data_IF_284073444588
#
_entry.id   IF_284073444588
#
_cell.length_a   1.000
_cell.length_b   1.000
_cell.length_c   1.000
_cell.angle_alpha   90.00
_cell.angle_beta   90.00
_cell.angle_gamma   90.00
#
_symmetry.space_group_name_H-M   'P 1'
#
loop_
_entity.id
_entity.type
_entity.pdbx_description
1 polymer ?
#
# COMPACT_ATOMS: atom_id res chain seq x y z
N UNK A 1 24.35 -9.87 26.53
CA UNK A 1 23.35 -11.08 26.10
C UNK A 1 22.08 -10.17 27.07
N UNK A 2 20.80 -10.55 26.10
CA UNK A 2 19.26 -10.76 26.02
C UNK A 2 18.32 -9.09 25.24
N UNK A 3 17.75 -10.29 24.25
CA UNK A 3 17.04 -9.40 23.41
C UNK A 3 16.05 -8.79 23.96
N UNK A 4 15.62 -7.82 23.18
CA UNK A 4 13.53 -7.10 23.56
C UNK A 4 13.06 -6.60 22.57
N UNK A 5 12.47 -7.82 22.47
CA UNK A 5 11.12 -7.11 21.27
C UNK A 5 10.71 -6.46 21.20
N UNK A 6 10.04 -5.54 20.00
CA UNK A 6 8.88 -4.85 20.39
C UNK A 6 7.90 -5.33 19.56
N UNK A 7 6.82 -5.13 20.49
CA UNK A 7 5.27 -5.54 19.86
C UNK A 7 5.13 -3.92 19.31
N UNK A 8 4.23 -3.77 17.81
CA UNK A 8 3.64 -2.30 17.72
C UNK A 8 2.11 -2.49 18.40
N UNK A 9 2.23 -1.88 19.15
CA UNK A 9 1.03 -1.55 20.00
C UNK A 9 0.61 0.06 19.82
N UNK A 10 -0.52 0.34 18.63
CA UNK A 10 -0.83 2.03 18.70
C UNK A 10 -0.51 3.20 19.24
N UNK A 11 0.26 3.68 18.18
CA UNK A 11 1.13 5.44 18.71
C UNK A 11 0.18 5.97 18.91
N UNK A 12 -0.04 6.27 19.79
CA UNK A 12 -0.75 7.97 19.95
C UNK A 12 0.24 8.61 20.42
N UNK A 13 0.67 8.98 19.42
CA UNK A 13 1.53 10.34 19.74
C UNK A 13 1.23 11.54 20.74
N UNK A 14 1.94 11.19 21.89
CA UNK A 14 2.12 13.02 22.64
C UNK A 14 3.13 12.19 23.83
N UNK A 15 4.11 11.58 23.90
CA UNK A 15 4.92 11.92 24.64
C UNK A 15 6.61 11.28 24.80
N UNK A 16 7.33 12.34 23.50
CA UNK A 16 8.61 11.42 23.52
C UNK A 16 9.60 12.02 25.14
N UNK A 17 9.63 11.33 26.17
CA UNK A 17 10.68 12.14 27.20
C UNK A 17 12.40 11.69 27.02
N UNK A 18 12.66 13.22 26.12
CA UNK A 18 14.11 12.48 25.91
C UNK A 18 14.56 13.31 27.36
N UNK A 19 15.15 12.72 28.04
CA UNK A 19 16.19 12.32 29.25
C UNK A 19 17.71 12.93 28.88
N UNK A 20 17.98 14.13 28.76
CA UNK A 20 19.48 14.54 29.27
C UNK A 20 19.75 15.26 30.93
N UNK A 21 21.07 13.86 30.81
CA UNK A 21 21.31 13.88 32.20
C UNK A 21 22.71 15.24 32.08
N UNK A 22 22.41 17.06 32.91
CA UNK A 22 23.20 17.79 33.26
C UNK A 22 23.49 17.36 35.06
N UNK A 23 24.46 17.03 35.61
CA UNK A 23 24.63 17.28 37.08
C UNK A 23 25.19 18.29 37.71
N UNK A 24 23.96 18.96 38.20
CA UNK A 24 24.20 20.00 39.67
C UNK A 24 22.88 19.89 40.77
N UNK A 25 23.19 19.82 41.62
CA UNK A 25 22.10 19.16 42.65
C UNK A 25 21.62 20.70 43.17
N UNK A 26 20.42 20.69 42.82
CA UNK A 26 19.28 22.11 43.31
C UNK A 26 18.23 22.80 42.30
N UNK A 27 18.07 22.28 41.01
CA UNK A 27 17.44 23.10 40.37
C UNK A 27 15.65 22.47 41.04
N UNK A 28 14.88 23.21 41.04
CA UNK A 28 13.73 23.35 40.82
C UNK A 28 13.18 22.81 39.42
N UNK A 29 12.17 21.80 39.27
CA UNK A 29 11.69 21.34 38.24
C UNK A 29 10.61 23.01 37.97
N UNK A 30 10.83 23.76 36.60
CA UNK A 30 9.84 24.42 36.14
C UNK A 30 9.12 23.39 34.38
N UNK A 31 8.13 23.18 34.67
CA UNK A 31 7.04 22.76 33.72
C UNK A 31 7.54 23.82 32.62
N UNK A 32 8.57 23.83 31.34
CA UNK A 32 7.82 25.06 30.20
C UNK A 32 6.89 23.65 29.68
N UNK A 33 5.62 24.71 29.54
CA UNK A 33 4.47 24.11 28.60
C UNK A 33 5.08 24.35 27.14
N UNK A 34 5.87 24.25 26.49
CA UNK A 34 5.58 24.19 25.15
C UNK A 34 4.36 23.67 24.49
N UNK A 35 3.54 25.01 24.00
CA UNK A 35 2.45 24.70 23.59
C UNK A 35 2.70 24.67 22.09
N UNK A 36 2.31 23.31 20.97
CA UNK A 36 2.39 23.72 20.01
C UNK A 36 1.91 24.15 18.79
N UNK A 37 2.66 25.31 17.99
CA UNK A 37 2.34 26.02 17.18
C UNK A 37 1.25 25.51 16.17
N UNK A 38 0.93 24.10 16.09
CA UNK A 38 -0.27 24.09 15.01
C UNK A 38 -1.39 23.85 15.65
N UNK A 39 -2.18 24.40 15.37
CA UNK A 39 -3.59 24.31 15.26
C UNK A 39 -4.68 23.30 14.98
N UNK A 40 -5.15 22.32 15.50
CA UNK A 40 -5.77 21.45 15.10
C UNK A 40 -6.79 21.50 14.05
N UNK A 41 -6.47 21.85 12.77
CA UNK A 41 -7.66 22.03 11.60
C UNK A 41 -8.17 21.03 11.86
N UNK A 42 -9.70 20.85 12.21
CA UNK A 42 -11.12 20.27 12.02
C UNK A 42 -11.20 20.36 10.69
N UNK A 43 -11.13 20.74 9.63
CA UNK A 43 -11.43 20.38 8.27
C UNK A 43 -10.82 19.18 7.33
N UNK A 44 -9.79 18.63 8.28
CA UNK A 44 -9.41 17.21 7.49
C UNK A 44 -10.54 16.05 7.82
N UNK A 45 -11.31 16.10 6.89
CA UNK A 45 -12.23 14.64 6.45
C UNK A 45 -12.13 13.70 6.70
N UNK A 46 -12.24 13.09 8.12
CA UNK A 46 -11.73 11.68 8.55
C UNK A 46 -12.27 10.79 7.24
N UNK A 47 -11.56 9.94 7.12
CA UNK A 47 -11.56 8.64 5.79
C UNK A 47 -12.85 7.80 6.83
N UNK A 48 -13.91 7.51 5.85
CA UNK A 48 -14.88 7.07 5.67
C UNK A 48 -14.40 5.50 6.40
N UNK A 49 -15.12 5.19 7.50
CA UNK A 49 -15.17 3.79 7.96
C UNK A 49 -15.57 2.68 7.39
N UNK A 50 -14.67 1.87 6.78
CA UNK A 50 -15.31 0.58 5.38
C UNK A 50 -15.60 -0.99 6.53
N UNK A 51 -16.71 -1.29 6.88
CA UNK A 51 -17.20 -1.93 7.95
C UNK A 51 -16.08 -3.50 7.70
N UNK A 52 -15.82 -4.40 8.68
CA UNK A 52 -15.14 -5.58 8.46
C UNK A 52 -15.36 -6.64 7.52
N UNK A 53 -17.09 -6.32 7.55
CA UNK A 53 -18.05 -7.01 6.45
C UNK A 53 -17.31 -6.93 5.01
N UNK A 54 -17.73 -5.50 4.53
CA UNK A 54 -16.87 -4.92 3.36
C UNK A 54 -15.34 -5.39 3.23
N UNK A 55 -14.70 -5.16 4.25
CA UNK A 55 -13.37 -5.40 4.37
C UNK A 55 -13.08 -6.93 3.50
N UNK A 56 -13.65 -7.94 4.43
CA UNK A 56 -13.85 -9.51 3.99
C UNK A 56 -14.28 -9.47 2.50
N UNK A 57 -15.46 -9.43 2.48
CA UNK A 57 -15.96 -9.10 1.55
C UNK A 57 -15.23 -8.76 -0.22
N UNK A 58 -14.29 -8.03 0.22
CA UNK A 58 -13.13 -7.12 -1.07
C UNK A 58 -12.29 -8.01 -1.15
N UNK A 59 -11.68 -8.65 0.28
CA UNK A 59 -10.39 -9.62 -0.15
C UNK A 59 -10.97 -10.93 -0.41
N UNK A 60 -12.13 -11.37 -0.40
CA UNK A 60 -12.08 -12.65 -0.73
C UNK A 60 -12.81 -12.71 -2.33
N UNK A 61 -13.14 -11.58 -2.57
CA UNK A 61 -13.46 -11.24 -4.23
C UNK A 61 -12.08 -11.46 -4.72
N UNK A 62 -11.40 -10.70 -4.13
CA UNK A 62 -9.65 -10.62 -4.69
C UNK A 62 -8.68 -11.72 -4.90
N UNK A 63 -9.36 -13.22 -4.18
CA UNK A 63 -8.66 -14.44 -4.01
C UNK A 63 -7.38 -14.05 -2.79
N UNK A 64 -7.53 -12.84 -1.96
CA UNK A 64 -6.79 -12.21 -1.15
C UNK A 64 -5.29 -12.52 -1.49
N UNK A 65 -5.04 -11.88 -2.92
CA UNK A 65 -4.21 -11.08 -3.77
C UNK A 65 -4.17 -9.79 -3.87
N UNK A 66 -3.01 -9.25 -4.28
CA UNK A 66 -3.09 -8.10 -4.50
C UNK A 66 -3.63 -7.67 -6.09
N UNK A 67 -4.59 -6.60 -6.36
CA UNK A 67 -5.03 -6.16 -7.54
C UNK A 67 -4.08 -6.09 -8.72
N UNK A 68 -2.97 -5.17 -8.67
CA UNK A 68 -1.96 -5.17 -9.11
C UNK A 68 -1.37 -6.14 -9.79
N UNK A 69 -0.39 -6.72 -8.62
CA UNK A 69 0.91 -7.75 -8.46
C UNK A 69 0.46 -9.02 -8.24
N UNK A 70 -0.67 -9.32 -7.50
CA UNK A 70 -0.76 -10.52 -7.54
C UNK A 70 -0.21 -11.34 -6.32
N UNK A 71 0.90 -10.41 -5.23
CA UNK A 71 1.01 -11.08 -4.41
C UNK A 71 0.16 -11.18 -3.52
N UNK A 72 0.35 -12.66 -2.86
CA UNK A 72 -1.06 -13.17 -2.02
C UNK A 72 -0.50 -12.43 -0.80
N UNK A 73 -1.69 -12.41 -0.14
CA UNK A 73 -2.28 -12.06 1.58
C UNK A 73 -0.94 -13.31 1.93
N UNK A 74 -1.45 -14.37 2.07
CA UNK A 74 -0.52 -15.34 2.68
C UNK A 74 1.14 -15.47 2.94
N UNK A 75 1.62 -14.93 1.93
CA UNK A 75 2.94 -15.00 2.36
C UNK A 75 3.67 -13.25 2.61
N UNK A 76 2.54 -12.45 2.49
CA UNK A 76 2.96 -11.11 3.20
C UNK A 76 3.33 -10.87 4.55
N UNK A 77 3.97 -10.85 5.27
CA UNK A 77 4.42 -10.07 6.45
C UNK A 77 3.68 -9.19 6.93
N UNK A 78 3.06 -8.27 6.10
CA UNK A 78 2.42 -7.03 6.27
C UNK A 78 1.07 -7.20 6.08
N UNK A 79 -0.09 -6.46 6.94
CA UNK A 79 -1.43 -6.05 6.39
C UNK A 79 -1.74 -5.75 4.73
N UNK A 80 -2.63 -6.03 4.11
CA UNK A 80 -3.11 -5.68 2.49
C UNK A 80 -3.91 -4.60 3.37
N UNK A 81 -3.75 -3.97 2.23
CA UNK A 81 -5.16 -2.53 2.44
C UNK A 81 -6.11 -3.06 1.26
N UNK A 82 -7.19 -2.04 2.19
CA UNK A 82 -8.36 -1.84 1.37
C UNK A 82 -7.97 -0.41 0.85
N UNK A 83 -8.21 -0.62 -0.74
CA UNK A 83 -7.56 0.32 -1.94
C UNK A 83 -8.97 0.75 -2.34
N UNK A 84 -9.01 2.68 -2.67
CA UNK A 84 -9.80 3.46 -3.64
C UNK A 84 -9.22 3.36 -4.73
N UNK A 85 -9.76 2.57 -5.95
CA UNK A 85 -9.52 2.37 -6.97
C UNK A 85 -9.48 4.38 -7.82
N UNK A 86 -10.35 4.82 -7.32
CA UNK A 86 -10.59 6.36 -7.20
C UNK A 86 -10.64 7.07 -6.22
N UNK A 87 -9.43 7.58 -5.81
CA UNK A 87 -8.92 8.38 -4.50
C UNK A 87 -10.39 9.21 -4.12
N UNK A 88 -9.98 8.92 -2.67
CA UNK A 88 -11.37 10.02 -1.89
C UNK A 88 -11.61 11.09 -2.39
N UNK A 89 -10.03 11.97 -2.27
CA UNK A 89 -9.29 13.17 -2.62
C UNK A 89 -9.77 13.29 -4.08
N UNK A 90 -10.17 12.74 -5.04
CA UNK A 90 -10.45 13.00 -6.25
C UNK A 90 -12.25 13.01 -6.02
N UNK A 91 -12.55 12.39 -5.27
CA UNK A 91 -14.49 12.37 -5.08
C UNK A 91 -14.50 10.74 -5.38
N UNK A 92 -13.98 9.65 -5.24
CA UNK A 92 -14.05 8.34 -4.63
C UNK A 92 -15.32 7.79 -3.67
N UNK A 93 -15.56 6.93 -3.79
CA UNK A 93 -16.43 7.03 -2.78
C UNK A 93 -16.13 5.47 -1.87
N UNK A 94 -16.34 5.08 -0.65
CA UNK A 94 -16.11 3.65 0.02
C UNK A 94 -17.03 2.59 -0.07
N UNK A 95 -17.58 2.51 -1.35
CA UNK A 95 -18.47 1.20 -1.88
C UNK A 95 -17.76 0.25 -2.26
N UNK A 96 -18.18 -0.83 -2.35
CA UNK A 96 -17.36 -1.93 -2.68
C UNK A 96 -17.05 -1.64 -4.43
N UNK A 97 -17.61 -1.19 -4.91
CA UNK A 97 -17.12 -1.02 -6.69
C UNK A 97 -16.11 0.27 -6.93
N UNK A 98 -15.67 0.83 -5.95
CA UNK A 98 -14.80 1.56 -5.71
C UNK A 98 -13.21 0.82 -5.10
N UNK A 99 -13.18 -0.26 -4.11
CA UNK A 99 -12.53 -0.69 -3.36
C UNK A 99 -11.85 -2.15 -3.85
N UNK A 100 -11.07 -2.69 -3.56
CA UNK A 100 -9.85 -3.63 -3.84
C UNK A 100 -8.65 -3.85 -2.98
N UNK A 101 -8.02 -4.71 -2.66
CA UNK A 101 -7.49 -5.61 -1.87
C UNK A 101 -5.99 -5.38 -2.94
N UNK A 102 -4.96 -4.65 -2.03
CA UNK A 102 -3.72 -4.15 -2.21
C UNK A 102 -2.69 -4.34 -1.92
N UNK A 103 -1.65 -4.82 -1.65
CA UNK A 103 -0.06 -4.82 -0.95
C UNK A 103 0.43 -3.13 -0.32
N UNK A 104 1.12 -3.11 0.56
CA UNK A 104 1.35 -1.70 1.01
C UNK A 104 2.57 -1.47 -0.50
N UNK A 105 3.16 -1.98 -1.39
CA UNK A 105 4.01 -1.32 -1.82
C UNK A 105 3.25 -0.82 -2.98
N UNK A 106 2.30 -1.51 -3.80
CA UNK A 106 0.84 -1.30 -5.03
C UNK A 106 0.33 -0.11 -4.09
N UNK A 107 -0.15 -0.25 -3.27
CA UNK A 107 -0.97 1.08 -2.49
C UNK A 107 0.02 1.98 -2.31
N UNK A 108 1.42 2.07 -1.96
CA UNK A 108 1.90 3.33 -1.52
C UNK A 108 2.48 4.30 -2.74
N UNK A 109 2.78 2.99 -3.78
CA UNK A 109 3.37 3.51 -5.18
C UNK A 109 1.66 4.14 -6.01
N UNK A 110 1.13 3.92 -6.19
CA UNK A 110 -0.25 4.50 -6.50
C UNK A 110 -0.62 5.56 -5.96
N UNK A 111 -0.87 5.67 -4.43
CA UNK A 111 -1.66 6.92 -3.51
C UNK A 111 -2.46 7.79 -4.47
N UNK A 112 -2.61 8.28 -4.74
CA UNK A 112 -3.42 9.27 -5.49
C UNK A 112 -3.44 9.53 -6.98
N UNK A 113 -2.80 8.73 -7.73
CA UNK A 113 -2.63 8.74 -9.31
C UNK A 113 -3.63 7.29 -9.46
N UNK A 114 -4.29 8.21 -10.31
CA UNK A 114 -5.48 7.20 -11.55
C UNK A 114 -5.11 7.34 -13.12
N UNK A 115 -4.12 7.91 -13.36
CA UNK A 115 -3.75 7.72 -14.91
C UNK A 115 -1.99 8.04 -14.81
N UNK A 116 -1.52 7.53 -15.92
CA UNK A 116 0.04 7.27 -16.40
C UNK A 116 0.87 7.80 -17.45
N UNK A 117 1.33 8.33 -17.91
CA UNK A 117 1.82 8.36 -19.58
C UNK A 117 2.41 6.73 -20.00
N UNK A 118 1.78 6.22 -20.96
CA UNK A 118 2.18 5.24 -21.25
C UNK A 118 3.55 4.96 -22.07
N UNK A 119 4.60 4.60 -21.71
CA UNK A 119 5.91 4.44 -21.77
C UNK A 119 6.14 4.78 -23.28
N UNK A 120 4.95 3.94 -23.86
CA UNK A 120 5.77 3.76 -25.55
C UNK A 120 5.10 4.97 -26.30
N UNK A 121 3.97 5.48 -26.42
CA UNK A 121 3.00 6.63 -26.82
C UNK A 121 3.22 7.97 -26.42
N UNK A 122 3.28 8.26 -24.89
CA UNK A 122 3.64 9.33 -24.02
C UNK A 122 2.08 9.92 -23.49
N UNK A 123 0.94 8.91 -24.27
CA UNK A 123 -0.30 9.53 -24.02
C UNK A 123 -0.89 9.19 -22.43
N UNK A 124 -1.52 10.02 -21.96
CA UNK A 124 -2.14 9.47 -20.62
C UNK A 124 -2.58 8.86 -20.46
N UNK A 125 -2.74 7.60 -20.03
CA UNK A 125 -3.80 6.51 -20.00
C UNK A 125 -4.23 6.20 -18.57
N UNK A 126 -5.76 5.42 -18.59
CA UNK A 126 -5.44 5.20 -17.27
C UNK A 126 -5.01 3.86 -16.43
N UNK A 127 -4.69 4.08 -15.19
CA UNK A 127 -3.98 3.00 -14.65
C UNK A 127 -5.29 1.67 -14.37
N UNK A 128 -4.86 0.68 -14.44
CA UNK A 128 -5.40 -0.75 -14.44
C UNK A 128 -6.81 -0.74 -13.57
N UNK A 129 -7.37 -1.18 -13.68
CA UNK A 129 -8.77 -0.87 -12.52
C UNK A 129 -9.06 -2.44 -12.28
N UNK A 130 -8.94 -3.23 -11.34
CA UNK A 130 -8.95 -4.87 -10.57
C UNK A 130 -10.08 -5.09 -10.55
N UNK A 131 -11.39 -3.91 -10.47
CA UNK A 131 -12.96 -4.05 -10.40
C UNK A 131 -13.25 -4.19 -11.64
N UNK A 132 -13.13 -4.07 -12.92
CA UNK A 132 -13.49 -3.88 -13.94
C UNK A 132 -13.14 -4.74 -14.80
N UNK A 133 -11.26 -4.71 -14.79
CA UNK A 133 -10.61 -5.30 -16.09
C UNK A 133 -10.05 -6.50 -15.65
N UNK A 134 -10.13 -7.57 -16.78
CA UNK A 134 -9.00 -8.72 -16.27
C UNK A 134 -7.44 -8.67 -16.56
N UNK A 135 -7.15 -8.72 -15.33
CA UNK A 135 -5.43 -8.78 -15.39
C UNK A 135 -4.53 -9.45 -16.74
N UNK A 136 -5.18 -10.67 -16.89
CA UNK A 136 -4.23 -11.36 -17.92
C UNK A 136 -4.53 -10.46 -19.85
N UNK A 137 -5.37 -9.88 -19.33
CA UNK A 137 -6.00 -9.23 -20.90
C UNK A 137 -4.68 -7.78 -20.64
N UNK A 138 -4.80 -7.76 -19.70
CA UNK A 138 -3.75 -6.23 -19.51
C UNK A 138 -2.25 -6.32 -19.39
N UNK A 139 -2.08 -8.07 -18.60
CA UNK A 139 -0.63 -8.15 -18.39
C UNK A 139 -0.25 -9.68 -18.36
N UNK A 140 0.79 -10.26 -18.32
CA UNK A 140 1.84 -11.73 -18.08
C UNK A 140 2.73 -11.63 -17.52
N UNK A 141 2.96 -12.73 -16.68
CA UNK A 141 4.34 -12.86 -16.30
C UNK A 141 5.37 -13.21 -17.14
N UNK A 142 6.39 -12.59 -16.76
CA UNK A 142 7.75 -13.22 -17.56
C UNK A 142 7.55 -14.64 -17.62
N UNK A 143 8.76 -15.48 -18.16
CA UNK A 143 8.84 -16.94 -18.45
C UNK A 143 9.81 -17.36 -17.04
N UNK A 144 10.13 -16.35 -16.45
CA UNK A 144 10.88 -16.74 -15.09
C UNK A 144 9.73 -16.54 -13.67
N UNK A 145 8.76 -16.34 -14.06
CA UNK A 145 7.65 -15.26 -13.12
C UNK A 145 8.57 -14.02 -11.95
N UNK A 146 9.56 -13.61 -12.52
CA UNK A 146 9.79 -12.65 -11.79
C UNK A 146 9.42 -11.41 -12.29
N UNK A 147 8.67 -10.94 -13.19
CA UNK A 147 8.29 -9.58 -13.74
C UNK A 147 6.68 -9.47 -14.57
N UNK A 148 6.19 -8.91 -13.82
CA UNK A 148 4.65 -8.28 -14.98
C UNK A 148 4.86 -7.55 -16.33
N UNK A 149 5.02 -7.91 -17.09
CA UNK A 149 4.77 -7.45 -18.53
C UNK A 149 3.14 -6.73 -18.85
N UNK A 150 3.42 -5.23 -18.89
CA UNK A 150 2.42 -4.82 -19.54
C UNK A 150 2.05 -5.07 -21.46
N UNK A 151 0.72 -5.62 -21.42
CA UNK A 151 0.40 -5.84 -22.78
C UNK A 151 -0.62 -4.83 -24.06
N UNK A 152 -1.27 -3.79 -23.07
CA UNK A 152 -1.56 -3.34 -23.35
C UNK A 152 -1.18 -1.38 -22.60
N UNK A 153 -1.66 -0.48 -23.72
CA UNK A 153 -1.43 1.26 -23.32
C UNK A 153 -1.64 0.96 -21.42
N UNK A 154 -2.74 0.67 -20.98
CA UNK A 154 -2.79 0.76 -19.82
C UNK A 154 -1.60 -0.53 -18.70
N UNK A 155 -1.65 -1.33 -19.09
CA UNK A 155 -1.18 -2.41 -18.59
C UNK A 155 0.37 -1.98 -18.51
N UNK A 156 1.02 -1.20 -19.30
CA UNK A 156 2.60 -0.81 -19.42
C UNK A 156 2.64 0.56 -18.64
N UNK A 157 1.28 1.70 -18.36
CA UNK A 157 1.17 2.45 -18.09
C UNK A 157 0.90 2.17 -16.15
N UNK A 158 0.53 0.94 -16.03
CA UNK A 158 -0.03 0.39 -14.67
C UNK A 158 1.52 0.19 -14.24
N UNK A 159 2.38 -0.56 -14.64
CA UNK A 159 4.03 -1.44 -14.77
C UNK A 159 4.63 -0.25 -14.32
N UNK A 160 4.90 1.14 -14.99
CA UNK A 160 5.48 2.25 -14.44
C UNK A 160 5.13 2.65 -12.93
N UNK A 161 3.89 3.18 -13.07
CA UNK A 161 3.13 4.16 -12.41
C UNK A 161 3.24 3.17 -10.81
N UNK A 162 2.85 2.10 -11.21
CA UNK A 162 2.89 1.49 -9.29
C UNK A 162 4.29 0.24 -9.21
N UNK A 163 5.19 0.91 -9.81
CA UNK A 163 6.27 0.07 -9.87
C UNK A 163 6.26 -1.75 -9.57
N UNK A 164 5.83 -1.89 -10.27
CA UNK A 164 5.29 -3.37 -10.17
C UNK A 164 6.26 -4.32 -10.09
N UNK A 165 7.61 -4.10 -11.07
CA UNK A 165 9.15 -4.62 -11.10
C UNK A 165 10.40 -3.76 -10.39
N UNK A 166 9.33 -3.59 -9.21
CA UNK A 166 10.76 -3.00 -8.49
C UNK A 166 11.65 -3.83 -7.86
N UNK A 167 12.66 -3.84 -7.07
CA UNK A 167 13.59 -4.67 -6.63
C UNK A 167 13.15 -5.16 -5.67
N UNK A 168 12.40 -4.60 -4.68
CA UNK A 168 12.13 -5.46 -3.60
C UNK A 168 11.05 -6.86 -4.31
N UNK A 169 9.76 -6.61 -4.93
CA UNK A 169 9.19 -7.22 -5.64
C UNK A 169 10.29 -8.79 -6.43
N UNK A 170 10.71 -7.87 -6.90
CA UNK A 170 11.97 -9.05 -8.16
C UNK A 170 12.70 -10.03 -7.40
N UNK A 171 12.99 -9.28 -6.22
CA UNK A 171 14.38 -10.78 -4.89
C UNK A 171 13.00 -11.40 -4.14
N UNK A 172 12.00 -10.82 -4.02
CA UNK A 172 10.43 -11.45 -3.07
C UNK A 172 10.38 -12.89 -4.18
N UNK A 173 9.70 -12.42 -5.52
CA UNK A 173 9.32 -13.37 -6.46
C UNK A 173 10.68 -14.72 -6.74
N UNK A 174 11.35 -14.38 -6.71
CA UNK A 174 12.45 -15.21 -7.07
C UNK A 174 12.57 -16.43 -6.43
N UNK A 175 12.70 -15.66 -4.76
CA UNK A 175 11.83 -16.52 -3.83
C UNK A 175 11.17 -17.54 -3.18
N UNK A 176 9.59 -16.75 -4.08
CA UNK A 176 8.41 -17.43 -4.23
C UNK A 176 8.59 -18.62 -5.35
N UNK A 177 9.15 -18.27 -6.10
CA UNK A 177 8.86 -19.10 -7.32
C UNK A 177 9.75 -20.40 -6.97
N UNK A 178 11.15 -20.38 -6.06
CA UNK A 178 12.15 -21.52 -5.63
C UNK A 178 11.25 -22.47 -4.54
N UNK A 179 9.80 -21.63 -4.21
CA UNK A 179 9.17 -22.21 -3.09
C UNK A 179 8.06 -22.76 -3.98
N UNK A 180 7.96 -23.00 -4.82
CA UNK A 180 6.85 -23.15 -5.89
C UNK A 180 5.28 -22.24 -5.64
N UNK A 181 5.62 -20.83 -5.03
CA UNK A 181 4.02 -20.74 -4.65
C UNK A 181 4.06 -19.36 -5.77
N UNK A 182 5.13 -19.33 -6.81
CA UNK A 182 4.64 -18.06 -7.75
C UNK A 182 5.29 -18.38 -9.59
N UNK A 183 4.72 -17.95 -10.38
CA UNK A 183 3.19 -17.11 -10.49
C UNK A 183 2.28 -17.62 -9.83
N UNK A 184 0.99 -17.20 -9.38
CA UNK A 184 0.14 -17.91 -9.34
C UNK A 184 -1.27 -17.63 -10.61
N UNK A 185 -1.41 -18.60 -10.15
CA UNK A 185 -2.91 -19.47 -11.20
C UNK A 185 -3.74 -17.86 -11.75
N UNK A 186 -3.98 -17.75 -12.39
CA UNK A 186 -4.63 -16.38 -13.11
C UNK A 186 -6.13 -16.23 -13.03
N UNK A 187 -6.47 -17.99 -13.09
CA UNK A 187 -8.07 -18.15 -13.24
C UNK A 187 -8.93 -17.43 -12.60
#
# INVERSE_FOLDING_TARGET
>A
MKQVWNSYTNCKVNTAVCWYANHTPGCCWHVVVIKSPFKTDNTVSRRPHISDTLREKVAATAQHRCGYCLTSQGYTAMPMHIEHIIPLAAGGNSEEDNLWLACPLCNGYKGVQTHFADPETGVNTQIFNPRQQKWQDHFRWSEDGLQIIGKTACGRATVIALKLNNSFLFRARRRWVMAGWHPPDIS
#
